data_IF_423321539608
#
_entry.id   IF_423321539608
#
_cell.length_a   1.000
_cell.length_b   1.000
_cell.length_c   1.000
_cell.angle_alpha   90.00
_cell.angle_beta   90.00
_cell.angle_gamma   90.00
#
_symmetry.space_group_name_H-M   'P 1'
#
loop_
_entity.id
_entity.type
_entity.pdbx_description
1 polymer ?
#
# COMPACT_ATOMS: atom_id res chain seq x y z
N UNK A 1 -45.98 1.28 -47.94
CA UNK A 1 -45.74 2.02 -47.04
C UNK A 1 -44.92 1.00 -45.71
N UNK A 2 -43.43 0.79 -45.39
CA UNK A 2 -43.13 0.06 -44.99
C UNK A 2 -43.09 -0.63 -43.75
N UNK A 3 -43.14 -1.68 -43.06
CA UNK A 3 -43.70 -1.98 -41.76
C UNK A 3 -42.28 -3.06 -41.54
N UNK A 4 -41.26 -3.16 -41.96
CA UNK A 4 -39.89 -4.25 -41.52
C UNK A 4 -39.43 -3.99 -39.90
N UNK A 5 -40.21 -4.40 -39.08
CA UNK A 5 -39.79 -4.61 -37.76
C UNK A 5 -38.75 -5.59 -37.37
N UNK A 6 -37.37 -5.10 -37.25
CA UNK A 6 -36.14 -5.74 -37.20
C UNK A 6 -36.24 -6.28 -35.58
N UNK A 7 -36.40 -7.68 -35.66
CA UNK A 7 -35.84 -8.57 -34.20
C UNK A 7 -34.21 -8.48 -34.53
N UNK A 8 -33.21 -8.20 -33.15
CA UNK A 8 -31.71 -8.68 -33.86
C UNK A 8 -31.41 -10.02 -32.39
N UNK A 9 -31.14 -11.21 -33.47
CA UNK A 9 -31.02 -12.77 -32.71
C UNK A 9 -29.56 -12.56 -31.89
N UNK A 10 -30.26 -13.05 -30.61
CA UNK A 10 -29.37 -12.92 -29.19
C UNK A 10 -28.50 -14.70 -29.46
N UNK A 11 -26.78 -14.69 -29.82
CA UNK A 11 -26.52 -15.92 -29.73
C UNK A 11 -26.48 -16.64 -27.98
N UNK A 12 -26.86 -17.94 -28.26
CA UNK A 12 -26.58 -18.85 -26.68
C UNK A 12 -25.11 -19.07 -26.44
N UNK A 13 -25.06 -18.77 -24.84
CA UNK A 13 -24.13 -18.32 -24.76
C UNK A 13 -24.11 -20.06 -23.93
N UNK A 14 -23.03 -20.92 -23.84
CA UNK A 14 -22.98 -22.49 -23.62
C UNK A 14 -22.54 -22.52 -22.06
N UNK A 15 -23.64 -23.44 -21.53
CA UNK A 15 -23.30 -24.32 -20.35
C UNK A 15 -21.75 -24.49 -19.82
N UNK A 16 -21.41 -24.10 -18.99
CA UNK A 16 -19.91 -24.62 -18.29
C UNK A 16 -20.48 -25.79 -16.98
N UNK A 17 -20.84 -26.84 -17.17
CA UNK A 17 -21.06 -27.36 -15.47
C UNK A 17 -19.56 -28.06 -14.96
N UNK A 18 -19.54 -27.86 -13.81
CA UNK A 18 -18.88 -28.32 -13.01
C UNK A 18 -17.88 -29.30 -12.85
N UNK A 19 -16.64 -29.26 -12.12
CA UNK A 19 -16.24 -30.02 -11.64
C UNK A 19 -14.65 -29.46 -10.41
N UNK A 20 -14.44 -29.30 -9.33
CA UNK A 20 -13.34 -29.66 -9.01
C UNK A 20 -13.34 -29.44 -7.11
N UNK A 21 -13.66 -30.06 -6.51
CA UNK A 21 -13.32 -29.89 -5.09
C UNK A 21 -11.63 -29.97 -4.73
N UNK A 22 -11.17 -29.13 -3.94
CA UNK A 22 -9.45 -29.40 -3.17
C UNK A 22 -9.37 -28.83 -2.03
N UNK A 23 -9.98 -29.24 -0.95
CA UNK A 23 -9.41 -29.21 0.11
C UNK A 23 -7.91 -28.97 0.75
N UNK A 24 -7.48 -28.10 1.17
CA UNK A 24 -6.35 -27.84 1.63
C UNK A 24 -6.29 -27.13 2.99
N UNK A 25 -5.80 -28.26 3.94
CA UNK A 25 -5.92 -28.58 5.12
C UNK A 25 -4.32 -27.84 5.70
N UNK A 26 -4.61 -26.59 6.55
CA UNK A 26 -3.59 -25.32 7.24
C UNK A 26 -3.10 -25.99 7.98
N UNK A 27 -1.95 -26.61 8.26
CA UNK A 27 -1.29 -27.44 9.84
C UNK A 27 -0.04 -26.22 9.80
N UNK A 28 -0.27 -24.92 10.57
CA UNK A 28 0.99 -23.84 10.89
C UNK A 28 1.30 -24.55 12.23
N UNK A 29 2.24 -24.95 12.52
CA UNK A 29 3.10 -25.54 13.72
C UNK A 29 3.57 -24.31 14.43
N UNK A 30 3.01 -24.05 15.35
CA UNK A 30 3.45 -22.97 16.10
C UNK A 30 4.37 -23.64 17.71
N UNK A 31 5.55 -23.55 17.69
CA UNK A 31 6.12 -23.99 18.65
C UNK A 31 7.68 -23.34 18.41
N UNK A 32 8.98 -22.97 19.13
CA UNK A 32 8.78 -21.93 20.57
C UNK A 32 9.91 -21.58 20.61
N UNK A 33 9.95 -20.07 20.97
CA UNK A 33 11.52 -19.74 21.99
C UNK A 33 11.97 -20.25 22.54
N UNK A 34 13.23 -20.62 22.72
CA UNK A 34 13.85 -20.78 23.94
C UNK A 34 15.53 -20.78 23.26
N UNK A 35 16.31 -19.51 23.78
CA UNK A 35 17.02 -19.58 24.75
C UNK A 35 18.61 -20.03 24.99
N UNK A 36 19.39 -19.53 24.28
CA UNK A 36 20.92 -19.36 25.36
C UNK A 36 21.80 -18.40 24.41
N UNK A 37 23.05 -18.08 25.08
CA UNK A 37 23.75 -17.57 25.29
C UNK A 37 25.31 -18.13 24.03
N UNK A 38 25.61 -17.41 23.63
CA UNK A 38 27.36 -17.86 23.53
C UNK A 38 27.79 -16.83 22.39
N UNK A 39 29.32 -15.96 23.50
CA UNK A 39 29.87 -15.36 23.45
C UNK A 39 31.65 -15.71 23.50
N UNK A 40 32.13 -15.72 22.22
CA UNK A 40 33.85 -16.34 22.32
C UNK A 40 34.41 -14.96 22.73
N UNK A 41 35.73 -15.02 23.20
CA UNK A 41 36.87 -14.47 23.52
C UNK A 41 37.81 -14.25 22.71
N UNK A 42 38.16 -13.07 22.26
CA UNK A 42 39.44 -12.10 21.84
C UNK A 42 40.51 -13.24 22.49
N UNK A 43 41.56 -12.85 21.47
CA UNK A 43 43.04 -13.25 22.10
C UNK A 43 43.62 -12.29 21.29
N UNK A 44 44.66 -11.18 22.58
CA UNK A 44 45.24 -10.32 22.06
C UNK A 44 46.98 -10.32 21.98
N UNK A 45 47.41 -9.65 20.89
CA UNK A 45 48.87 -9.43 20.41
C UNK A 45 49.81 -10.25 19.39
N UNK A 46 49.94 -9.46 18.87
CA UNK A 46 51.30 -8.89 18.13
C UNK A 46 51.92 -9.52 16.47
N UNK A 47 52.09 -8.29 16.22
CA UNK A 47 53.49 -8.13 14.84
C UNK A 47 53.10 -7.71 13.36
N UNK A 48 53.87 -6.66 13.43
CA UNK A 48 54.06 -6.52 11.82
C UNK A 48 53.63 -6.77 10.55
N UNK A 49 53.06 -6.34 9.69
CA UNK A 49 53.22 -6.00 8.40
C UNK A 49 52.18 -4.86 7.57
N UNK A 50 52.09 -3.92 7.42
CA UNK A 50 52.21 -2.47 6.80
C UNK A 50 51.72 -2.99 4.95
N UNK A 51 50.95 -3.42 4.66
CA UNK A 51 50.09 -3.24 3.23
C UNK A 51 49.41 -2.12 2.94
N UNK A 52 49.89 -0.48 3.13
CA UNK A 52 49.19 0.40 2.46
C UNK A 52 48.75 -0.03 0.81
N UNK A 53 47.44 -0.66 1.08
CA UNK A 53 46.56 -0.23 -0.33
C UNK A 53 46.69 0.79 -0.32
N UNK A 54 46.78 2.05 -1.67
CA UNK A 54 46.66 2.57 -1.90
C UNK A 54 45.18 3.07 -2.05
N UNK A 55 44.61 4.20 -1.89
CA UNK A 55 43.37 4.78 -1.77
C UNK A 55 43.08 4.84 -3.07
N UNK A 56 42.76 3.97 -3.76
CA UNK A 56 41.81 3.82 -5.24
C UNK A 56 40.74 4.77 -4.92
N UNK A 57 40.29 5.62 -5.27
CA UNK A 57 39.29 6.57 -5.57
C UNK A 57 38.52 5.59 -7.03
N UNK A 58 38.39 4.69 -7.18
CA UNK A 58 37.88 3.78 -7.79
C UNK A 58 36.37 4.03 -7.51
N UNK A 59 35.36 5.00 -8.28
CA UNK A 59 33.99 5.04 -8.57
C UNK A 59 34.16 4.33 -9.95
N UNK A 60 33.98 2.66 -9.23
CA UNK A 60 33.59 1.97 -10.05
C UNK A 60 32.80 1.36 -10.73
N UNK A 61 32.22 2.27 -11.45
CA UNK A 61 31.40 2.22 -12.71
C UNK A 61 30.44 1.12 -12.59
N UNK A 62 29.35 0.56 -12.09
CA UNK A 62 28.70 -0.28 -12.75
C UNK A 62 28.20 -0.67 -13.64
N UNK A 63 28.42 -1.75 -14.54
CA UNK A 63 27.78 -1.69 -15.80
C UNK A 63 26.98 -3.47 -15.87
N UNK A 64 25.47 -2.89 -16.45
CA UNK A 64 24.98 -4.41 -17.24
C UNK A 64 25.79 -5.29 -18.03
N UNK A 65 25.97 -6.64 -18.21
CA UNK A 65 26.12 -7.30 -19.25
C UNK A 65 25.52 -6.29 -20.73
N UNK A 66 24.67 -5.57 -20.44
CA UNK A 66 23.82 -4.86 -21.66
C UNK A 66 24.27 -3.64 -21.87
N UNK A 67 25.60 -3.18 -21.16
CA UNK A 67 26.15 -2.26 -21.77
C UNK A 67 25.53 -0.65 -20.64
N UNK A 68 24.25 -1.23 -19.75
CA UNK A 68 23.69 0.07 -18.81
C UNK A 68 24.75 0.38 -17.98
N UNK A 69 24.91 1.44 -18.27
CA UNK A 69 25.56 2.34 -16.99
C UNK A 69 24.58 2.58 -15.75
N UNK A 70 24.88 2.42 -14.51
CA UNK A 70 24.51 2.18 -13.17
C UNK A 70 25.24 3.12 -12.24
N UNK A 71 23.89 4.75 -12.11
CA UNK A 71 24.18 5.75 -10.91
C UNK A 71 24.43 5.43 -10.31
N UNK A 72 24.92 5.19 -9.14
CA UNK A 72 24.75 5.11 -7.68
C UNK A 72 23.74 6.28 -7.52
N UNK A 73 22.78 5.73 -6.39
CA UNK A 73 21.60 6.66 -6.27
C UNK A 73 22.23 7.70 -5.43
N UNK A 74 22.05 9.14 -5.80
CA UNK A 74 21.98 10.62 -5.06
C UNK A 74 21.84 9.84 -4.20
N UNK A 75 22.59 10.50 -2.60
CA UNK A 75 22.42 10.36 -1.04
C UNK A 75 21.15 11.04 -0.57
N UNK A 76 19.89 10.98 -1.20
CA UNK A 76 19.20 11.34 -1.02
C UNK A 76 18.14 10.38 -0.24
N UNK A 77 16.96 11.26 0.21
CA UNK A 77 16.08 10.20 1.42
C UNK A 77 15.41 9.25 0.18
N UNK A 78 15.83 8.06 0.61
CA UNK A 78 15.27 6.45 -0.23
C UNK A 78 13.67 6.56 0.01
N UNK A 79 12.75 6.84 -0.88
CA UNK A 79 11.36 6.99 -0.89
C UNK A 79 10.92 5.40 -1.20
N UNK A 80 10.47 4.77 -0.75
CA UNK A 80 10.27 3.73 -0.48
C UNK A 80 9.49 2.73 -1.69
N UNK A 81 9.65 2.27 -2.21
CA UNK A 81 8.96 1.91 -3.54
C UNK A 81 7.50 1.28 -3.03
N UNK A 82 6.51 2.02 -3.22
CA UNK A 82 5.23 2.35 -3.26
C UNK A 82 4.54 3.07 -2.45
N UNK A 83 5.25 4.18 -1.91
CA UNK A 83 4.67 5.43 -1.78
C UNK A 83 3.69 5.87 -2.15
N UNK A 84 3.76 5.87 -3.62
CA UNK A 84 2.63 6.65 -4.52
C UNK A 84 1.59 5.96 -4.84
N UNK A 85 1.76 4.51 -4.72
CA UNK A 85 0.24 3.67 -4.69
C UNK A 85 0.11 4.09 -3.30
N UNK A 86 0.15 4.13 -2.34
CA UNK A 86 -0.16 4.43 -0.90
C UNK A 86 -1.21 5.88 -1.26
N UNK A 87 -0.18 6.55 -1.78
CA UNK A 87 -0.90 7.59 -1.76
C UNK A 87 -2.01 8.06 -2.51
N UNK A 88 -2.12 7.37 -3.84
CA UNK A 88 -3.12 6.96 -4.49
C UNK A 88 -4.58 6.31 -3.54
N UNK A 89 -4.25 5.38 -3.09
CA UNK A 89 -4.94 4.19 -2.06
C UNK A 89 -5.46 5.38 -0.96
N UNK A 90 -5.10 6.58 -0.64
CA UNK A 90 -5.29 7.25 0.33
C UNK A 90 -6.57 8.53 -0.38
N UNK A 91 -5.85 9.06 -1.30
CA UNK A 91 -7.16 9.73 -2.16
C UNK A 91 -8.49 9.05 -2.79
N UNK A 92 -7.98 7.74 -3.03
CA UNK A 92 -9.34 7.10 -3.28
C UNK A 92 -9.95 7.19 -2.11
N UNK A 93 -9.52 6.29 -1.04
CA UNK A 93 -10.31 6.56 0.07
C UNK A 93 -11.22 7.48 0.59
N UNK A 94 -10.20 8.63 0.32
CA UNK A 94 -10.86 9.94 0.80
C UNK A 94 -12.01 10.77 -0.12
N UNK A 95 -11.75 9.97 -1.42
CA UNK A 95 -12.59 10.38 -2.71
C UNK A 95 -13.89 9.98 -2.21
N UNK A 96 -14.21 8.48 -1.80
CA UNK A 96 -15.41 7.88 -1.47
C UNK A 96 -15.93 8.53 -0.35
N UNK A 97 -15.13 8.78 0.75
CA UNK A 97 -15.64 9.69 2.18
C UNK A 97 -16.30 10.61 1.44
N UNK A 98 -15.76 11.72 0.67
CA UNK A 98 -16.62 13.09 0.15
C UNK A 98 -18.36 12.77 0.15
N UNK A 99 -18.75 13.65 1.04
CA UNK A 99 -20.72 13.98 1.13
C UNK A 99 -20.82 15.00 0.02
N UNK A 100 -19.95 15.72 -0.59
CA UNK A 100 -20.07 16.64 -1.67
C UNK A 100 -20.23 16.02 -3.12
N UNK A 101 -19.36 14.99 -2.84
CA UNK A 101 -19.74 13.97 -4.55
C UNK A 101 -21.52 13.17 -4.42
N UNK A 102 -22.41 13.67 -5.02
CA UNK A 102 -23.61 13.30 -5.57
C UNK A 102 -23.37 11.72 -6.05
N UNK A 103 -22.57 11.14 -6.41
CA UNK A 103 -22.38 10.07 -7.11
C UNK A 103 -21.84 9.02 -5.43
N UNK A 104 -21.64 9.45 -4.50
CA UNK A 104 -21.38 8.69 -3.54
C UNK A 104 -22.52 9.05 -2.60
N UNK A 105 -23.34 7.62 -2.56
CA UNK A 105 -24.15 7.17 -1.95
C UNK A 105 -23.64 7.08 -0.69
N UNK A 106 -25.17 7.05 0.33
CA UNK A 106 -24.53 6.56 1.63
C UNK A 106 -24.04 5.56 2.24
N UNK A 107 -24.16 4.26 1.25
CA UNK A 107 -23.42 2.84 1.38
C UNK A 107 -21.78 2.93 0.98
N UNK A 108 -21.68 3.83 -0.04
CA UNK A 108 -20.33 3.97 -0.06
C UNK A 108 -19.72 4.77 0.35
N UNK A 109 -19.66 6.04 1.26
CA UNK A 109 -19.52 6.91 2.30
C UNK A 109 -19.54 5.85 3.43
N UNK A 110 -20.12 5.05 4.01
CA UNK A 110 -20.14 4.00 5.06
C UNK A 110 -18.92 3.09 4.70
N UNK A 111 -18.72 2.37 3.49
CA UNK A 111 -17.46 1.69 2.96
C UNK A 111 -16.44 2.14 3.06
N UNK A 112 -16.08 3.31 2.39
CA UNK A 112 -15.22 4.49 2.07
C UNK A 112 -14.59 4.95 4.37
N UNK A 113 -15.62 5.04 4.59
CA UNK A 113 -15.23 5.34 6.04
C UNK A 113 -14.49 4.26 6.81
N UNK A 114 -14.97 3.00 6.76
CA UNK A 114 -14.73 1.51 7.29
C UNK A 114 -12.96 1.46 6.64
N UNK A 115 -13.16 1.03 5.38
CA UNK A 115 -11.82 1.11 4.89
C UNK A 115 -10.91 2.20 5.73
N UNK A 116 -11.20 3.30 5.49
CA UNK A 116 -10.29 4.19 6.13
C UNK A 116 -10.21 3.84 7.69
N UNK A 117 -11.00 3.67 8.30
CA UNK A 117 -10.93 3.16 9.79
C UNK A 117 -9.77 2.20 9.74
N UNK A 118 -10.02 0.58 9.38
CA UNK A 118 -8.58 -0.51 9.16
C UNK A 118 -7.49 0.70 8.33
N UNK A 119 -7.69 1.40 7.26
CA UNK A 119 -5.83 1.80 7.02
C UNK A 119 -5.21 2.56 8.14
N UNK A 120 -6.48 3.97 8.68
CA UNK A 120 -5.76 4.52 10.16
C UNK A 120 -5.43 3.03 10.89
N UNK A 121 -5.86 2.35 11.76
CA UNK A 121 -5.61 1.17 12.56
C UNK A 121 -3.85 0.94 12.20
N UNK A 122 -4.22 0.24 10.75
CA UNK A 122 -2.91 -0.30 10.78
C UNK A 122 -1.78 0.62 10.55
N UNK A 123 -1.80 1.81 9.80
CA UNK A 123 -1.19 2.70 8.66
C UNK A 123 -0.56 3.58 9.86
N UNK A 124 -0.85 3.83 10.66
CA UNK A 124 -1.28 5.64 11.67
C UNK A 124 0.73 5.47 11.58
N UNK A 125 1.23 5.06 12.61
CA UNK A 125 2.76 5.20 12.47
C UNK A 125 3.58 5.57 11.77
N UNK A 126 2.87 4.83 10.49
CA UNK A 126 3.75 5.60 8.85
C UNK A 126 3.50 6.52 8.18
N UNK A 127 2.02 6.99 8.38
CA UNK A 127 1.29 8.12 7.81
C UNK A 127 2.18 9.58 8.09
N UNK A 128 2.40 9.09 9.76
CA UNK A 128 3.50 10.90 10.06
C UNK A 128 4.87 10.74 9.18
N UNK A 129 5.37 9.83 8.97
CA UNK A 129 6.30 9.57 8.61
C UNK A 129 7.00 10.38 6.98
N UNK A 130 5.27 10.46 6.49
CA UNK A 130 5.24 11.31 5.00
C UNK A 130 4.37 12.83 5.27
N UNK A 131 4.92 13.92 4.76
CA UNK A 131 4.28 14.64 4.82
C UNK A 131 3.28 15.10 2.83
N UNK A 132 3.36 14.09 2.43
CA UNK A 132 2.16 13.52 1.23
C UNK A 132 1.05 13.12 1.84
N UNK A 133 1.48 12.03 2.42
CA UNK A 133 0.26 11.67 3.42
C UNK A 133 -0.51 12.21 4.56
N UNK A 134 0.18 13.27 5.17
CA UNK A 134 -0.33 14.25 6.13
C UNK A 134 -0.92 15.03 5.39
N UNK A 135 -0.69 15.33 4.26
CA UNK A 135 -1.41 16.88 3.72
C UNK A 135 -3.20 16.19 3.19
N UNK A 136 -3.14 14.62 2.45
CA UNK A 136 -4.29 14.69 2.35
C UNK A 136 -5.24 14.09 3.93
N UNK A 137 -4.68 13.74 4.77
CA UNK A 137 -5.56 13.31 5.59
C UNK A 137 -5.58 14.27 6.95
N UNK A 138 -5.08 15.57 6.35
CA UNK A 138 -4.89 16.82 7.61
C UNK A 138 -6.21 17.86 6.80
N UNK A 139 -6.26 17.92 5.59
CA UNK A 139 -7.11 18.88 4.93
C UNK A 139 -8.18 18.40 4.05
N UNK A 140 -8.33 17.40 3.53
CA UNK A 140 -8.96 16.65 2.75
C UNK A 140 -9.84 15.68 3.61
N UNK A 141 -9.30 14.56 4.44
CA UNK A 141 -9.58 13.74 5.28
C UNK A 141 -10.64 14.74 5.98
N UNK A 142 -9.82 15.63 7.26
CA UNK A 142 -10.83 16.17 8.28
C UNK A 142 -11.88 16.90 7.97
N UNK A 143 -11.73 17.41 6.79
CA UNK A 143 -12.97 18.27 5.90
C UNK A 143 -14.43 17.49 5.65
N UNK A 144 -13.68 15.79 5.06
CA UNK A 144 -14.87 15.56 4.48
C UNK A 144 -15.18 15.10 6.22
N UNK A 145 -14.70 14.71 7.19
CA UNK A 145 -15.36 14.26 8.26
C UNK A 145 -15.83 15.24 8.70
N UNK A 146 -15.49 16.18 9.09
CA UNK A 146 -16.56 17.67 9.44
C UNK A 146 -17.87 17.72 8.72
N UNK A 147 -17.98 17.59 7.21
CA UNK A 147 -18.84 17.73 6.75
C UNK A 147 -19.94 16.87 6.75
N UNK A 148 -19.31 15.67 7.11
CA UNK A 148 -20.22 14.21 7.76
C UNK A 148 -21.09 14.54 9.11
N UNK A 149 -20.39 15.11 10.19
CA UNK A 149 -20.80 15.24 11.23
C UNK A 149 -21.71 16.51 11.65
N UNK A 150 -21.48 17.05 10.56
CA UNK A 150 -22.61 18.17 10.66
C UNK A 150 -23.72 17.58 9.88
N UNK A 151 -23.65 17.18 8.65
CA UNK A 151 -25.08 16.24 8.00
C UNK A 151 -25.91 15.16 9.15
N UNK A 152 -24.96 14.53 9.92
CA UNK A 152 -25.46 13.11 10.77
C UNK A 152 -26.71 13.77 11.62
N UNK A 153 -25.87 14.86 13.11
CA UNK A 153 -26.43 15.79 13.86
C UNK A 153 -27.55 16.38 13.65
N UNK A 154 -27.94 16.89 12.16
CA UNK A 154 -28.73 17.09 11.12
C UNK A 154 -30.25 16.20 11.20
N UNK A 155 -29.27 15.15 10.62
CA UNK A 155 -30.76 14.37 10.62
C UNK A 155 -31.27 13.27 11.71
N UNK A 156 -30.42 13.62 12.43
CA UNK A 156 -30.71 12.52 14.21
C UNK A 156 -31.77 13.54 14.89
N UNK A 157 -31.82 14.83 14.71
CA UNK A 157 -32.85 15.93 15.38
C UNK A 157 -34.27 15.85 14.82
N UNK A 158 -34.48 15.17 13.69
CA UNK A 158 -35.95 14.96 12.69
C UNK A 158 -36.60 13.68 13.04
N UNK A 159 -35.85 12.26 13.69
CA UNK A 159 -36.24 11.44 13.70
C UNK A 159 -36.67 10.84 15.35
#
# INVERSE_FOLDING_TARGET
DETQQAEPSVPAIDAFQTQGEVDVSVDMDVSAVSGDSDVPPAPDSTDVSAVQSPVSSDTHEWYNSQGVRFTPQEEGPLVPYGLLCIRELFRFLVSLSNPLNKENSEFIIHVGLTLLTVALEVGADAIGKYSTLMAIVKDDLCRNLFMLLSSERSMKRFR
#
